data_IF_058965801704
#
_entry.id   IF_058965801704
#
_cell.length_a   1.000
_cell.length_b   1.000
_cell.length_c   1.000
_cell.angle_alpha   90.00
_cell.angle_beta   90.00
_cell.angle_gamma   90.00
#
_symmetry.space_group_name_H-M   'P 1'
#
loop_
_entity.id
_entity.type
_entity.pdbx_description
1 polymer ?
#
# COMPACT_ATOMS: atom_id res chain seq x y z
N UNK A 1 20.05 -12.05 0.81
CA UNK A 1 18.72 -13.12 1.35
C UNK A 1 17.81 -13.48 0.57
N UNK A 2 17.62 -14.80 0.97
CA UNK A 2 16.74 -16.16 0.50
C UNK A 2 15.19 -15.55 1.13
N UNK A 3 14.22 -14.66 0.69
CA UNK A 3 13.04 -14.38 1.22
C UNK A 3 11.60 -15.39 0.67
N UNK A 4 10.76 -15.98 1.29
CA UNK A 4 9.95 -16.21 0.87
C UNK A 4 8.91 -15.98 1.35
N UNK A 5 7.62 -15.75 0.22
CA UNK A 5 6.42 -14.74 0.38
C UNK A 5 5.40 -15.64 0.46
N UNK A 6 4.52 -15.66 1.67
CA UNK A 6 3.27 -16.94 1.08
C UNK A 6 2.09 -16.01 1.68
N UNK A 7 1.61 -15.77 0.04
CA UNK A 7 0.66 -14.83 -0.16
C UNK A 7 -0.64 -16.04 -1.22
N UNK A 8 -1.46 -16.21 -0.60
CA UNK A 8 -2.46 -17.39 -1.37
C UNK A 8 -3.27 -17.19 -2.38
N UNK A 9 -3.69 -15.50 -2.70
CA UNK A 9 -4.28 -14.86 -3.74
C UNK A 9 -3.58 -13.52 -4.53
N UNK A 10 -2.36 -13.85 -4.16
CA UNK A 10 -1.48 -12.85 -5.27
C UNK A 10 -1.66 -13.70 -6.46
N UNK A 11 -2.05 -12.56 -7.30
CA UNK A 11 -2.30 -12.92 -8.57
C UNK A 11 -1.75 -11.62 -9.80
N UNK A 12 -0.45 -11.79 -10.30
CA UNK A 12 -0.08 -10.57 -10.88
C UNK A 12 -0.27 -9.88 -11.71
N UNK A 13 -1.21 -9.06 -11.83
CA UNK A 13 -2.65 -8.22 -12.37
C UNK A 13 -2.01 -6.69 -12.20
N UNK A 14 -1.88 -5.77 -13.18
CA UNK A 14 -1.25 -5.15 -13.60
C UNK A 14 -1.95 -3.65 -12.41
N UNK A 15 -3.77 -4.40 -12.32
CA UNK A 15 -4.57 -3.38 -11.94
C UNK A 15 -5.17 -3.94 -10.88
N UNK A 16 -4.65 -4.72 -10.18
CA UNK A 16 -5.35 -5.24 -8.77
C UNK A 16 -6.10 -4.01 -7.85
N UNK A 17 -7.14 -4.28 -7.44
CA UNK A 17 -7.76 -3.33 -6.84
C UNK A 17 -7.57 -4.09 -5.29
N UNK A 18 -7.13 -5.13 -5.12
CA UNK A 18 -6.72 -5.61 -4.15
C UNK A 18 -5.20 -4.83 -3.52
N UNK A 19 -5.62 -4.23 -2.71
CA UNK A 19 -4.00 -3.42 -1.74
C UNK A 19 -3.28 -4.24 -1.25
N UNK A 20 -3.35 -5.09 -0.61
CA UNK A 20 -3.05 -6.50 0.28
C UNK A 20 -1.59 -7.19 -1.15
N UNK A 21 -2.18 -7.25 -2.38
CA UNK A 21 -1.98 -8.09 -3.61
C UNK A 21 -0.36 -6.62 -3.75
N UNK A 22 -1.42 -5.68 -4.58
CA UNK A 22 -0.17 -4.63 -5.32
C UNK A 22 0.78 -4.20 -3.66
N UNK A 23 0.87 -4.43 -2.80
CA UNK A 23 1.82 -4.16 -1.42
C UNK A 23 2.55 -5.09 -1.97
N UNK A 24 2.43 -6.50 -1.70
CA UNK A 24 3.32 -7.76 -1.85
C UNK A 24 4.04 -7.62 -2.75
N UNK A 25 3.42 -7.36 -4.47
CA UNK A 25 3.95 -7.75 -5.33
C UNK A 25 4.94 -6.52 -5.33
N UNK A 26 4.86 -4.65 -4.96
CA UNK A 26 5.64 -4.22 -4.79
C UNK A 26 7.11 -4.12 -3.30
N UNK A 27 6.69 -5.06 -2.58
CA UNK A 27 8.19 -5.27 -1.91
C UNK A 27 8.97 -6.21 -2.16
N UNK A 28 7.73 -6.85 -3.03
CA UNK A 28 8.78 -8.56 -3.68
C UNK A 28 9.83 -8.03 -4.88
N UNK A 29 9.57 -6.99 -5.64
CA UNK A 29 9.98 -6.68 -6.24
C UNK A 29 11.46 -5.46 -6.08
N UNK A 30 10.88 -4.47 -4.92
CA UNK A 30 11.86 -3.88 -4.31
C UNK A 30 13.21 -4.40 -3.59
N UNK A 31 12.96 -5.96 -2.94
CA UNK A 31 13.45 -6.47 -2.29
C UNK A 31 14.50 -7.38 -3.45
N UNK A 32 13.69 -7.84 -4.82
CA UNK A 32 14.61 -8.65 -5.88
C UNK A 32 15.30 -7.62 -6.38
N UNK A 33 14.96 -6.36 -6.58
CA UNK A 33 15.77 -5.24 -7.32
C UNK A 33 17.07 -5.21 -6.45
N UNK A 34 16.91 -5.15 -5.37
CA UNK A 34 18.09 -5.35 -4.19
C UNK A 34 19.46 -6.43 -4.13
N UNK A 35 18.75 -7.72 -5.56
CA UNK A 35 19.59 -8.84 -5.20
C UNK A 35 18.91 -9.76 -3.81
N UNK A 36 18.01 -9.62 -4.07
CA UNK A 36 17.97 -10.61 -2.78
C UNK A 36 17.06 -11.50 -3.42
N UNK A 37 16.48 -12.47 -3.28
CA UNK A 37 16.10 -13.74 -3.51
C UNK A 37 14.81 -13.97 -3.12
N UNK A 38 13.60 -13.71 -4.22
CA UNK A 38 12.47 -13.25 -2.85
C UNK A 38 11.68 -14.36 -4.04
N UNK A 39 10.74 -15.51 -3.74
CA UNK A 39 10.01 -16.77 -3.79
C UNK A 39 8.29 -16.20 -3.62
N UNK A 40 7.32 -16.02 -4.31
CA UNK A 40 6.09 -16.12 -3.58
C UNK A 40 5.26 -17.15 -4.07
N UNK A 41 4.96 -18.11 -2.80
CA UNK A 41 4.04 -18.91 -2.95
C UNK A 41 2.74 -19.04 -3.30
N UNK A 42 2.24 -18.80 -4.27
CA UNK A 42 0.57 -18.46 -4.44
C UNK A 42 -0.47 -18.95 -4.97
N UNK A 43 -1.29 -19.15 -5.45
CA UNK A 43 -2.00 -19.84 -6.31
C UNK A 43 -1.54 -19.42 -7.87
N UNK A 44 -1.48 -20.83 -8.22
CA UNK A 44 -0.85 -20.74 -9.73
C UNK A 44 -2.12 -20.10 -11.02
N UNK A 45 -1.64 -19.16 -11.07
CA UNK A 45 -3.22 -18.31 -11.85
C UNK A 45 -2.09 -18.22 -13.71
N UNK A 46 -1.44 -19.10 -13.54
CA UNK A 46 -0.41 -19.44 -14.98
C UNK A 46 -1.06 -20.68 -16.01
N UNK A 47 -1.75 -21.61 -15.36
CA UNK A 47 -1.72 -23.17 -15.23
C UNK A 47 -3.28 -23.51 -14.99
N UNK A 48 -4.07 -24.12 -15.64
CA UNK A 48 -4.84 -24.69 -15.06
C UNK A 48 -4.87 -26.23 -14.53
N UNK A 49 -3.27 -26.58 -14.95
CA UNK A 49 -2.97 -27.75 -14.05
C UNK A 49 -1.38 -27.71 -13.30
N UNK A 50 -1.30 -28.69 -11.99
CA UNK A 50 -0.58 -28.38 -10.98
C UNK A 50 0.67 -29.20 -11.11
N UNK A 51 1.43 -28.26 -11.75
CA UNK A 51 2.60 -29.01 -11.76
C UNK A 51 3.40 -28.51 -10.48
N UNK A 52 4.15 -28.40 -9.04
CA UNK A 52 4.78 -28.18 -7.96
C UNK A 52 6.09 -27.72 -8.65
N UNK A 53 6.57 -28.21 -9.31
CA UNK A 53 7.95 -27.95 -10.56
C UNK A 53 7.91 -26.74 -11.06
N UNK A 54 6.77 -26.14 -11.54
CA UNK A 54 7.08 -25.52 -12.86
C UNK A 54 6.45 -23.58 -11.43
N UNK A 55 7.66 -22.95 -11.89
CA UNK A 55 7.93 -21.93 -11.34
C UNK A 55 7.69 -20.40 -12.48
N UNK A 56 7.34 -19.07 -12.53
CA UNK A 56 7.08 -18.44 -12.83
C UNK A 56 8.20 -16.82 -12.11
N UNK A 57 9.18 -16.70 -13.43
CA UNK A 57 9.28 -15.33 -12.92
C UNK A 57 8.90 -14.15 -13.59
N UNK A 58 8.88 -12.96 -12.98
CA UNK A 58 8.34 -11.83 -12.96
C UNK A 58 9.21 -10.79 -12.74
N UNK A 59 10.05 -9.78 -13.49
CA UNK A 59 10.20 -8.51 -12.31
C UNK A 59 11.59 -8.69 -11.29
N UNK A 60 12.03 -9.96 -11.56
CA UNK A 60 13.16 -10.83 -10.55
C UNK A 60 12.68 -11.38 -9.54
N UNK A 61 11.41 -11.65 -9.28
CA UNK A 61 10.21 -12.47 -8.51
C UNK A 61 10.05 -13.63 -8.81
N UNK A 62 10.44 -14.56 -8.15
CA UNK A 62 10.08 -16.12 -8.56
C UNK A 62 8.37 -16.57 -8.12
N UNK A 63 7.90 -16.87 -8.84
CA UNK A 63 6.36 -16.96 -8.41
C UNK A 63 6.42 -19.08 -8.41
N UNK A 64 6.02 -19.25 -7.54
CA UNK A 64 5.78 -20.83 -7.28
C UNK A 64 4.04 -21.35 -6.82
N UNK A 65 3.78 -21.77 -7.57
CA UNK A 65 2.07 -22.38 -7.24
C UNK A 65 2.45 -23.93 -6.41
N UNK A 66 1.20 -23.30 -5.30
CA UNK A 66 1.29 -24.36 -3.90
C UNK A 66 -0.17 -25.08 -4.54
N UNK A 67 -1.11 -24.35 -5.44
CA UNK A 67 -2.40 -25.06 -5.50
C UNK A 67 -2.44 -24.28 -6.75
N UNK A 68 -3.67 -24.91 -8.01
CA UNK A 68 -4.18 -24.10 -9.11
C UNK A 68 -5.61 -23.93 -9.27
N UNK A 69 -6.18 -23.53 -8.23
CA UNK A 69 -7.67 -23.04 -7.83
C UNK A 69 -7.37 -22.46 -6.48
N UNK A 70 -8.12 -21.75 -5.89
CA UNK A 70 -8.72 -21.14 -4.15
C UNK A 70 -8.97 -22.48 -3.57
N UNK A 71 -8.05 -23.09 -3.86
CA UNK A 71 -7.98 -24.44 -2.36
C UNK A 71 -7.35 -24.07 -1.36
N UNK A 72 -7.97 -23.48 -0.65
CA UNK A 72 -7.14 -22.92 0.44
C UNK A 72 -6.93 -24.01 1.35
N UNK A 73 -7.73 -25.09 1.64
CA UNK A 73 -7.04 -26.19 2.97
C UNK A 73 -5.68 -26.74 2.42
N UNK A 74 -6.18 -26.99 1.20
CA UNK A 74 -4.79 -27.98 0.15
C UNK A 74 -3.70 -26.78 0.16
N UNK A 75 -3.73 -25.49 -0.03
CA UNK A 75 -2.67 -24.45 0.26
C UNK A 75 -2.33 -24.64 1.59
N UNK A 76 -2.56 -24.57 2.60
CA UNK A 76 -2.38 -24.55 3.84
C UNK A 76 -1.75 -25.79 4.15
N UNK A 77 -2.44 -26.73 3.99
CA UNK A 77 -1.59 -28.34 4.36
C UNK A 77 -0.06 -28.50 3.67
N UNK A 78 0.13 -27.58 2.37
CA UNK A 78 1.40 -27.83 2.30
C UNK A 78 2.73 -27.06 1.96
N UNK A 79 2.20 -25.81 2.28
CA UNK A 79 3.20 -24.53 3.22
C UNK A 79 4.13 -25.28 3.54
N UNK A 80 3.90 -25.75 4.73
CA UNK A 80 5.04 -26.27 6.12
C UNK A 80 6.22 -27.00 5.22
N UNK A 81 5.68 -27.93 4.11
CA UNK A 81 6.79 -28.92 3.65
C UNK A 81 7.56 -28.45 2.75
N UNK A 82 6.84 -27.18 1.95
CA UNK A 82 7.58 -26.43 0.90
C UNK A 82 8.61 -25.32 1.31
N UNK A 83 8.59 -24.87 2.33
CA UNK A 83 8.96 -23.80 3.05
C UNK A 83 10.39 -24.87 4.15
N UNK A 84 10.02 -25.61 4.28
CA UNK A 84 11.08 -26.77 5.23
C UNK A 84 12.07 -27.18 3.73
N UNK A 85 11.64 -27.61 3.23
CA UNK A 85 12.50 -27.86 1.70
C UNK A 85 13.58 -26.57 1.43
N UNK A 86 12.95 -25.49 1.03
CA UNK A 86 13.39 -23.82 0.46
C UNK A 86 14.29 -23.64 1.91
N UNK A 87 14.09 -24.13 2.72
CA UNK A 87 14.90 -23.22 4.20
C UNK A 87 15.71 -21.57 3.62
N UNK A 88 14.11 -21.28 3.54
CA UNK A 88 14.44 -19.54 3.51
C UNK A 88 15.18 -19.02 4.65
N UNK A 89 15.86 -17.07 4.38
CA UNK A 89 16.29 -16.72 5.38
C UNK A 89 14.97 -15.88 6.32
N UNK A 90 14.47 -15.84 5.74
CA UNK A 90 12.82 -15.66 5.80
C UNK A 90 11.89 -15.46 5.57
N UNK A 91 10.60 -15.96 6.71
CA UNK A 91 9.02 -15.95 5.84
C UNK A 91 8.35 -15.10 6.21
N UNK A 92 7.52 -14.47 5.15
CA UNK A 92 7.06 -13.44 5.29
C UNK A 92 5.50 -13.59 4.77
N UNK A 93 4.57 -14.00 5.52
CA UNK A 93 3.01 -13.79 5.77
C UNK A 93 2.32 -12.84 5.80
N UNK A 94 0.97 -13.04 4.94
CA UNK A 94 0.22 -11.73 4.56
C UNK A 94 -1.18 -11.92 5.18
N UNK A 95 -1.88 -11.04 5.65
CA UNK A 95 -3.08 -10.89 6.06
C UNK A 95 -4.21 -12.11 5.88
N UNK A 96 -4.09 -13.17 5.97
CA UNK A 96 -4.51 -14.63 5.87
C UNK A 96 -4.47 -15.44 7.47
N UNK A 97 -4.96 -15.32 8.36
CA UNK A 97 -5.19 -16.18 9.34
C UNK A 97 -4.28 -17.65 9.62
N UNK A 98 -4.98 -18.20 8.59
CA UNK A 98 -4.73 -19.69 8.67
C UNK A 98 -3.40 -19.86 7.41
N UNK A 99 -3.12 -18.96 6.43
CA UNK A 99 -1.87 -19.36 5.79
C UNK A 99 -0.79 -18.76 7.03
N UNK A 100 -0.92 -17.74 8.03
CA UNK A 100 -0.24 -17.22 9.17
C UNK A 100 0.25 -18.72 9.93
N UNK A 101 -0.65 -19.64 10.80
CA UNK A 101 -0.61 -20.10 10.78
C UNK A 101 0.09 -21.83 10.29
N UNK A 102 0.17 -21.80 9.00
CA UNK A 102 0.43 -22.59 7.93
C UNK A 102 1.56 -22.18 7.62
N UNK A 103 2.24 -21.27 7.46
CA UNK A 103 3.76 -20.57 7.47
C UNK A 103 4.65 -20.76 8.73
N UNK A 104 4.15 -20.64 9.42
CA UNK A 104 4.60 -20.55 11.46
C UNK A 104 5.00 -21.90 11.72
N UNK A 105 4.11 -23.10 11.21
CA UNK A 105 4.83 -24.66 11.19
C UNK A 105 6.27 -24.96 10.05
N UNK A 106 5.97 -24.06 8.86
CA UNK A 106 6.80 -24.07 8.19
C UNK A 106 8.38 -23.40 8.33
N UNK A 107 8.32 -22.08 9.01
CA UNK A 107 9.10 -21.56 9.11
C UNK A 107 9.91 -22.14 10.67
N UNK A 108 9.48 -22.62 11.38
CA UNK A 108 10.45 -23.12 12.47
C UNK A 108 10.82 -24.51 12.01
N UNK A 109 10.69 -25.40 11.11
CA UNK A 109 10.97 -26.79 10.20
C UNK A 109 11.88 -26.26 9.51
N UNK A 110 11.91 -25.16 8.93
CA UNK A 110 13.19 -24.35 8.32
C UNK A 110 13.96 -23.19 8.99
N UNK A 111 13.80 -23.32 10.11
CA UNK A 111 14.40 -22.38 11.23
C UNK A 111 14.83 -20.86 11.05
N UNK A 112 13.48 -20.67 10.37
CA UNK A 112 13.36 -18.90 9.59
C UNK A 112 12.76 -18.43 10.59
N UNK A 113 12.70 -16.95 10.67
CA UNK A 113 11.65 -16.16 11.23
C UNK A 113 10.45 -15.78 10.27
N UNK A 114 9.46 -15.52 11.38
CA UNK A 114 8.22 -15.02 10.68
C UNK A 114 7.83 -13.74 10.87
N UNK A 115 7.42 -12.92 9.54
CA UNK A 115 7.35 -11.67 9.81
C UNK A 115 5.76 -11.77 9.01
N UNK A 116 4.64 -11.33 9.56
CA UNK A 116 3.83 -10.95 9.32
C UNK A 116 3.13 -9.36 9.07
N UNK A 117 2.55 -9.36 7.61
CA UNK A 117 2.37 -8.32 7.06
C UNK A 117 0.63 -8.34 7.44
N UNK A 118 0.07 -7.19 7.93
CA UNK A 118 -1.36 -7.33 8.36
C UNK A 118 -1.40 -5.61 8.17
N UNK A 119 -3.09 -5.92 7.25
CA UNK A 119 -3.92 -4.92 6.94
C UNK A 119 -4.63 -4.55 7.77
N UNK A 120 -4.82 -5.48 8.80
CA UNK A 120 -6.04 -5.14 9.81
C UNK A 120 -7.76 -5.45 9.04
N UNK A 121 -7.50 -6.07 8.05
CA UNK A 121 -8.84 -6.10 7.54
C UNK A 121 -9.07 -7.77 7.55
N UNK A 122 -8.34 -8.63 8.53
CA UNK A 122 -9.11 -9.62 8.44
C UNK A 122 -10.83 -9.78 9.03
N UNK A 123 -11.19 -11.03 8.25
CA UNK A 123 -12.65 -11.22 8.36
C UNK A 123 -13.54 -10.67 10.00
N UNK A 124 -14.36 -9.65 9.85
CA UNK A 124 -14.82 -9.89 11.58
C UNK A 124 -15.71 -10.79 12.33
N UNK A 125 -14.83 -10.64 13.45
CA UNK A 125 -15.14 -11.98 13.96
C UNK A 125 -14.28 -13.33 14.26
N UNK A 126 -13.16 -13.61 12.81
CA UNK A 126 -12.60 -14.62 12.73
C UNK A 126 -11.75 -14.76 14.31
N UNK A 127 -12.04 -16.14 14.37
CA UNK A 127 -10.69 -16.55 15.67
C UNK A 127 -9.64 -16.78 16.01
N UNK A 128 -9.17 -16.91 14.81
CA UNK A 128 -7.93 -16.99 14.15
C UNK A 128 -7.26 -16.27 14.21
N UNK A 129 -7.74 -14.88 14.01
CA UNK A 129 -7.09 -13.61 13.88
C UNK A 129 -5.52 -13.13 15.47
N UNK A 130 -6.10 -13.36 16.20
CA UNK A 130 -5.75 -13.70 17.04
C UNK A 130 -4.15 -14.28 17.45
N UNK A 131 -4.63 -15.43 17.74
CA UNK A 131 -4.00 -16.77 17.51
C UNK A 131 -2.45 -16.47 16.36
N UNK A 132 -3.07 -15.94 15.17
CA UNK A 132 -2.20 -15.60 13.67
C UNK A 132 -1.09 -14.79 14.13
N UNK A 133 -1.60 -13.52 14.36
CA UNK A 133 -0.69 -12.43 14.75
C UNK A 133 0.18 -12.70 15.82
N UNK A 134 0.04 -13.26 17.12
CA UNK A 134 0.47 -13.57 18.49
C UNK A 134 1.84 -14.62 18.38
N UNK A 135 1.90 -15.55 16.83
CA UNK A 135 3.35 -16.64 16.40
C UNK A 135 4.01 -16.20 15.95
N UNK A 136 4.10 -14.59 15.32
CA UNK A 136 4.68 -14.32 14.48
C UNK A 136 5.99 -13.56 15.65
N UNK A 137 6.93 -13.29 14.50
CA UNK A 137 8.36 -12.71 15.18
C UNK A 137 8.52 -11.74 15.64
N UNK A 138 7.88 -11.32 14.01
CA UNK A 138 7.52 -9.64 14.31
C UNK A 138 5.99 -9.65 13.24
N UNK A 139 4.85 -8.53 13.45
CA UNK A 139 4.11 -8.18 12.85
C UNK A 139 4.43 -6.50 12.22
N UNK A 140 3.96 -6.50 10.72
CA UNK A 140 4.01 -5.27 10.20
C UNK A 140 2.98 -4.77 9.84
N UNK A 141 2.49 -3.34 10.01
CA UNK A 141 1.15 -2.37 10.30
C UNK A 141 1.26 -1.50 8.86
N UNK A 142 0.84 -0.88 8.21
CA UNK A 142 1.20 -0.08 7.05
C UNK A 142 0.95 1.20 7.76
N UNK A 143 0.20 1.84 9.05
CA UNK A 143 -0.22 2.64 9.76
C UNK A 143 -0.11 2.62 11.07
N UNK A 144 0.21 3.98 11.99
CA UNK A 144 -0.14 3.17 13.35
C UNK A 144 -1.55 3.41 14.05
N UNK A 145 -2.29 3.29 13.30
CA UNK A 145 -3.78 3.02 13.35
C UNK A 145 -3.88 1.41 13.17
N UNK A 146 -3.55 0.75 12.52
CA UNK A 146 -2.97 -0.62 11.64
C UNK A 146 -2.45 -1.19 12.89
N UNK A 147 -1.49 -0.26 13.60
CA UNK A 147 -0.05 -1.00 14.35
C UNK A 147 -1.37 -1.16 16.21
N UNK A 148 -1.98 -0.21 15.91
CA UNK A 148 -2.56 0.00 17.52
C UNK A 148 -3.81 -1.12 17.20
N UNK A 149 -4.57 -1.40 16.23
CA UNK A 149 -5.41 -2.67 16.16
C UNK A 149 -4.67 -3.82 16.46
N UNK A 150 -3.74 -4.16 16.16
CA UNK A 150 -2.68 -5.41 16.21
C UNK A 150 -2.38 -5.33 17.26
N UNK A 151 -1.96 -4.50 18.21
CA UNK A 151 -1.55 -4.30 19.89
C UNK A 151 -2.73 -4.79 20.30
N UNK A 152 -3.89 -4.48 20.06
CA UNK A 152 -5.04 -4.66 20.68
C UNK A 152 -5.33 -5.88 20.97
N UNK A 153 -5.03 -6.93 19.85
CA UNK A 153 -5.02 -8.59 19.68
C UNK A 153 -4.21 -9.13 20.22
N UNK A 154 -3.11 -8.37 21.06
CA UNK A 154 -2.26 -9.14 22.09
C UNK A 154 -0.62 -9.02 21.24
N UNK A 155 -0.66 -8.45 20.35
CA UNK A 155 0.60 -8.65 19.89
C UNK A 155 1.80 -7.38 21.13
N UNK A 156 3.00 -7.92 21.34
CA UNK A 156 3.76 -7.10 22.10
C UNK A 156 4.19 -5.68 21.49
N UNK A 157 4.32 -4.42 21.80
CA UNK A 157 4.87 -3.56 21.18
C UNK A 157 6.36 -3.87 20.65
N UNK A 158 6.92 -4.19 21.57
CA UNK A 158 8.24 -4.56 20.69
C UNK A 158 8.28 -5.82 19.81
N UNK A 159 6.93 -6.10 18.95
CA UNK A 159 6.87 -6.99 18.29
C UNK A 159 6.55 -6.24 16.89
N UNK A 160 5.26 -5.35 17.19
CA UNK A 160 4.15 -4.51 16.26
C UNK A 160 5.44 -3.18 15.39
N UNK A 161 5.52 -3.44 14.32
CA UNK A 161 6.57 -2.19 13.42
C UNK A 161 5.72 -1.32 12.60
N UNK A 162 5.57 -0.21 12.25
CA UNK A 162 4.97 0.42 11.19
C UNK A 162 6.41 0.34 9.96
N UNK A 163 5.69 -0.04 8.71
CA UNK A 163 6.27 0.12 7.48
C UNK A 163 5.46 0.45 6.82
N UNK A 164 5.20 1.45 5.97
CA UNK A 164 4.30 2.50 5.33
C UNK A 164 4.36 1.56 3.91
N UNK A 165 3.04 1.80 3.12
CA UNK A 165 3.46 1.79 1.77
C UNK A 165 4.41 2.87 1.03
N UNK A 166 4.82 2.13 -0.42
CA UNK A 166 6.08 2.44 -0.62
C UNK A 166 5.34 3.19 -2.15
N UNK A 167 6.29 4.57 -2.38
CA UNK A 167 5.64 5.05 -3.92
C UNK A 167 7.40 5.28 -4.90
N UNK A 168 7.20 5.06 -6.27
CA UNK A 168 8.03 5.48 -7.44
C UNK A 168 8.34 6.98 -7.19
N UNK A 169 9.29 7.21 -6.62
CA UNK A 169 9.52 8.82 -6.61
C UNK A 169 10.40 9.04 -8.27
N UNK A 170 10.77 8.60 -8.79
CA UNK A 170 11.52 8.42 -10.21
C UNK A 170 10.15 8.73 -11.20
N UNK A 171 8.76 8.25 -10.66
CA UNK A 171 7.39 7.83 -11.18
C UNK A 171 7.35 9.21 -11.62
N UNK A 172 7.07 10.13 -9.99
CA UNK A 172 6.54 11.29 -9.78
C UNK A 172 7.36 12.30 -9.96
N UNK A 173 9.19 12.26 -10.24
CA UNK A 173 9.78 13.10 -10.97
C UNK A 173 9.32 13.47 -12.76
N UNK A 174 9.06 12.20 -13.14
CA UNK A 174 9.05 11.78 -14.66
C UNK A 174 7.96 12.42 -15.20
N UNK A 175 6.41 12.27 -14.88
CA UNK A 175 5.49 12.36 -15.48
C UNK A 175 5.19 14.38 -15.28
N UNK A 176 4.44 14.67 -16.97
CA UNK A 176 3.96 15.78 -16.69
C UNK A 176 2.92 15.91 -16.16
N UNK A 177 2.59 17.33 -15.75
CA UNK A 177 1.65 17.86 -15.24
C UNK A 177 0.62 18.24 -16.15
N UNK A 178 -0.63 17.69 -16.14
CA UNK A 178 -2.34 18.25 -16.90
C UNK A 178 -1.95 19.49 -17.79
N UNK A 179 -2.39 19.71 -18.66
CA UNK A 179 -2.38 21.17 -19.19
C UNK A 179 -3.03 22.00 -18.81
N UNK A 180 -4.60 21.58 -18.15
CA UNK A 180 -5.88 22.44 -17.92
C UNK A 180 -5.72 21.57 -16.26
N UNK A 181 -4.70 22.84 -15.61
CA UNK A 181 -4.50 22.35 -13.88
C UNK A 181 -5.82 22.51 -13.20
N UNK A 182 -6.85 20.94 -12.60
CA UNK A 182 -7.09 21.23 -11.45
C UNK A 182 -6.90 22.26 -10.13
N UNK A 183 -7.83 23.30 -9.39
CA UNK A 183 -7.11 24.21 -8.19
C UNK A 183 -6.92 22.60 -7.24
N UNK A 184 -8.00 21.81 -6.89
CA UNK A 184 -8.75 20.62 -6.33
C UNK A 184 -8.71 19.25 -6.82
N UNK A 185 -7.67 18.52 -6.10
CA UNK A 185 -7.84 16.94 -6.88
C UNK A 185 -9.00 15.92 -5.59
N UNK A 186 -9.53 15.06 -5.92
CA UNK A 186 -9.88 13.97 -5.04
C UNK A 186 -9.63 12.38 -5.60
N UNK A 187 -9.04 11.79 -5.06
CA UNK A 187 -8.79 10.20 -5.69
C UNK A 187 -9.78 9.23 -4.79
N UNK A 188 -10.58 8.41 -4.89
CA UNK A 188 -10.71 7.50 -3.49
C UNK A 188 -11.95 6.64 -4.87
N UNK A 189 -12.36 5.11 -4.42
CA UNK A 189 -13.57 4.71 -5.07
C UNK A 189 -14.78 4.93 -4.50
N UNK A 190 -15.47 5.50 -5.75
CA UNK A 190 -16.90 5.96 -5.41
C UNK A 190 -18.11 5.55 -4.87
N UNK A 191 -17.45 4.78 -2.98
CA UNK A 191 -18.72 4.03 -2.45
C UNK A 191 -19.32 4.67 -1.35
N UNK A 192 -20.13 4.43 -0.57
CA UNK A 192 -20.21 4.74 0.73
C UNK A 192 -19.43 5.47 1.97
N UNK A 193 -18.30 4.93 1.71
CA UNK A 193 -16.96 5.30 2.46
C UNK A 193 -15.64 6.15 1.98
N UNK A 194 -16.41 6.45 1.06
CA UNK A 194 -15.62 7.60 0.31
C UNK A 194 -15.40 8.82 0.94
N UNK A 195 -17.06 8.83 1.25
CA UNK A 195 -17.46 10.35 2.20
C UNK A 195 -17.09 11.20 1.52
N UNK A 196 -16.70 11.59 -0.11
CA UNK A 196 -16.83 12.41 -0.95
C UNK A 196 -17.89 13.70 -0.87
N UNK A 197 -19.14 13.61 -0.29
CA UNK A 197 -20.08 14.64 0.13
C UNK A 197 -19.15 15.69 1.48
N UNK A 198 -18.50 15.21 1.26
CA UNK A 198 -17.75 16.38 2.33
C UNK A 198 -17.50 17.33 1.58
N UNK A 199 -16.23 16.83 0.54
CA UNK A 199 -15.64 17.18 -0.27
C UNK A 199 -16.38 18.27 -1.25
N UNK A 200 -17.56 17.72 -1.57
CA UNK A 200 -18.75 18.62 -2.06
C UNK A 200 -19.26 19.79 -1.69
N UNK A 201 -19.60 19.38 0.13
CA UNK A 201 -20.16 20.79 0.60
C UNK A 201 -18.94 21.82 0.81
N UNK A 202 -17.84 21.23 1.34
CA UNK A 202 -16.58 22.04 1.26
C UNK A 202 -16.40 23.19 -0.26
N UNK A 203 -16.43 22.29 -1.15
CA UNK A 203 -16.27 23.59 -2.33
C UNK A 203 -17.81 24.17 -2.76
N UNK A 204 -18.42 23.32 -2.50
CA UNK A 204 -19.82 24.48 -2.54
C UNK A 204 -19.96 25.68 -2.09
N UNK A 205 -18.99 25.91 -0.64
CA UNK A 205 -19.00 26.98 -0.09
C UNK A 205 -18.26 28.14 -0.04
N UNK A 206 -17.33 27.79 -1.57
CA UNK A 206 -16.33 28.90 -2.14
C UNK A 206 -17.10 29.09 -3.59
N UNK A 207 -18.39 28.96 -3.75
CA UNK A 207 -19.02 29.41 -5.08
C UNK A 207 -18.88 30.85 -5.28
N UNK A 208 -18.28 31.65 -4.51
CA UNK A 208 -17.51 33.42 -4.90
C UNK A 208 -16.13 33.23 -5.39
N UNK A 209 -15.37 32.35 -5.43
CA UNK A 209 -14.24 32.33 -5.80
C UNK A 209 -14.01 31.49 -7.37
N UNK A 210 -13.21 31.62 -7.61
CA UNK A 210 -12.65 30.98 -8.60
C UNK A 210 -11.70 30.08 -8.80
N UNK A 211 -12.43 28.59 -8.99
CA UNK A 211 -11.90 27.15 -8.92
C UNK A 211 -12.99 26.75 -9.83
N UNK A 212 -11.94 25.61 -10.28
CA UNK A 212 -12.08 23.74 -10.36
C UNK A 212 -11.59 22.97 -9.57
N UNK A 213 -12.45 21.70 -9.72
CA UNK A 213 -12.08 20.39 -9.08
C UNK A 213 -12.19 19.15 -9.93
N UNK A 214 -11.25 17.99 -9.73
CA UNK A 214 -10.95 17.12 -10.40
C UNK A 214 -11.00 16.00 -9.28
N UNK A 215 -12.20 15.13 -9.73
CA UNK A 215 -13.11 13.61 -8.84
C UNK A 215 -12.43 12.33 -9.40
N UNK A 216 -11.50 11.49 -8.96
CA UNK A 216 -10.87 10.66 -9.69
C UNK A 216 -11.29 9.46 -9.23
N UNK A 217 -11.57 8.16 -10.01
CA UNK A 217 -12.39 7.12 -9.66
C UNK A 217 -13.57 6.63 -9.56
N UNK A 218 -14.19 5.79 -9.76
CA UNK A 218 -15.59 5.05 -10.26
C UNK A 218 -15.64 4.33 -9.12
N UNK A 219 -17.19 4.04 -9.09
CA UNK A 219 -18.00 3.20 -8.39
C UNK A 219 -19.60 3.71 -8.16
N UNK A 220 -19.87 2.54 -7.52
CA UNK A 220 -21.46 2.53 -7.13
C UNK A 220 -22.01 3.43 -6.86
N UNK A 221 -21.14 4.81 -6.27
CA UNK A 221 -22.10 6.05 -5.56
C UNK A 221 -21.79 7.46 -6.68
N UNK A 222 -21.03 6.89 -7.79
CA UNK A 222 -20.46 7.66 -8.96
C UNK A 222 -21.58 9.22 -9.19
N UNK A 223 -23.05 8.01 -9.66
CA UNK A 223 -24.17 8.91 -9.80
C UNK A 223 -24.71 9.61 -8.73
N UNK A 224 -24.74 9.28 -7.49
CA UNK A 224 -25.08 10.27 -6.68
C UNK A 224 -24.35 11.30 -5.99
N UNK A 225 -22.76 11.23 -6.66
CA UNK A 225 -22.32 12.60 -6.30
C UNK A 225 -22.12 13.50 -7.40
N UNK A 226 -22.54 12.85 -8.35
CA UNK A 226 -22.87 13.82 -9.50
C UNK A 226 -23.87 14.53 -9.63
N UNK A 227 -25.29 13.61 -8.93
CA UNK A 227 -26.03 14.66 -8.65
C UNK A 227 -26.30 15.78 -7.28
N UNK A 228 -25.49 15.34 -6.33
CA UNK A 228 -24.96 16.27 -4.99
C UNK A 228 -24.07 17.14 -5.83
N UNK A 229 -23.36 17.12 -6.59
CA UNK A 229 -22.93 18.70 -6.74
C UNK A 229 -23.79 19.29 -7.65
N UNK A 230 -24.33 19.07 -8.79
CA UNK A 230 -25.44 19.64 -9.41
C UNK A 230 -26.72 20.19 -8.28
N UNK A 231 -27.01 19.76 -7.53
CA UNK A 231 -28.16 20.14 -6.56
C UNK A 231 -27.35 20.93 -5.67
N UNK A 232 -25.97 21.30 -5.18
CA UNK A 232 -25.21 22.25 -5.06
C UNK A 232 -25.01 23.42 -5.96
N UNK A 233 -25.23 22.89 -7.31
CA UNK A 233 -24.42 24.06 -8.28
C UNK A 233 -23.75 24.08 -8.31
N UNK A 234 -22.43 23.43 -8.35
CA UNK A 234 -21.24 23.34 -9.16
C UNK A 234 -20.73 22.50 -9.61
N UNK A 235 -21.69 21.57 -10.33
CA UNK A 235 -21.30 20.57 -11.27
C UNK A 235 -20.62 21.25 -12.61
N UNK A 236 -20.64 22.63 -12.92
CA UNK A 236 -20.22 23.30 -14.17
C UNK A 236 -18.46 23.21 -13.63
N UNK A 237 -17.88 22.86 -12.33
CA UNK A 237 -16.63 23.18 -12.02
C UNK A 237 -15.90 21.90 -11.69
N UNK A 238 -16.78 20.69 -11.72
CA UNK A 238 -16.43 19.77 -10.40
C UNK A 238 -16.71 18.40 -11.96
N UNK A 239 -14.96 17.98 -12.65
CA UNK A 239 -15.13 16.76 -13.03
C UNK A 239 -15.12 15.65 -13.11
N UNK A 240 -15.79 14.61 -12.84
CA UNK A 240 -15.99 12.92 -12.74
C UNK A 240 -14.79 12.51 -13.74
N UNK A 241 -13.20 12.03 -13.53
CA UNK A 241 -12.79 11.47 -14.36
C UNK A 241 -13.15 10.12 -14.55
N UNK A 242 -13.44 9.51 -13.61
CA UNK A 242 -13.62 7.99 -13.62
C UNK A 242 -12.21 7.76 -13.10
N UNK A 243 -11.98 6.15 -13.15
CA UNK A 243 -10.47 5.47 -13.10
C UNK A 243 -9.72 6.00 -13.91
N UNK A 244 -8.46 6.50 -13.95
CA UNK A 244 -7.43 6.94 -14.55
C UNK A 244 -6.20 5.75 -14.52
N UNK A 245 -5.46 6.07 -15.01
CA UNK A 245 -4.20 4.95 -15.33
C UNK A 245 -3.48 5.48 -14.30
N UNK A 246 -2.84 5.08 -13.84
CA UNK A 246 -1.12 5.64 -12.69
C UNK A 246 -0.74 7.11 -12.90
N UNK A 247 -0.11 6.85 -14.69
CA UNK A 247 0.62 8.46 -14.88
C UNK A 247 -0.70 9.45 -15.27
N UNK A 248 -1.49 9.04 -15.41
CA UNK A 248 -2.60 9.94 -15.63
C UNK A 248 -2.91 10.61 -14.32
N UNK A 249 -3.22 9.36 -13.27
CA UNK A 249 -3.88 10.57 -11.89
C UNK A 249 -2.63 11.35 -11.11
N UNK A 250 -1.28 10.56 -11.54
CA UNK A 250 -0.04 11.57 -11.08
C UNK A 250 0.06 12.94 -11.63
N UNK A 251 -0.16 12.85 -13.24
CA UNK A 251 -0.31 14.11 -13.85
C UNK A 251 -1.10 15.28 -13.66
N UNK A 252 -2.68 14.51 -13.28
CA UNK A 252 -3.52 15.53 -12.41
C UNK A 252 -2.71 16.18 -10.65
N UNK A 253 -2.45 15.49 -10.16
CA UNK A 253 -1.83 15.68 -8.83
C UNK A 253 -0.56 16.55 -9.01
N UNK A 254 0.08 16.62 -10.05
CA UNK A 254 1.08 17.88 -10.34
C UNK A 254 0.83 18.66 -10.95
N UNK A 255 -0.17 18.71 -11.13
CA UNK A 255 -0.99 20.17 -12.00
C UNK A 255 -1.97 20.78 -10.68
N UNK A 256 -2.57 19.94 -9.63
CA UNK A 256 -3.14 19.76 -8.98
C UNK A 256 -2.37 20.79 -7.29
N UNK A 257 -3.50 22.05 -6.90
CA UNK A 257 -2.58 22.44 -5.53
C UNK A 257 -2.71 21.97 -4.61
N UNK A 258 -4.31 21.54 -4.45
CA UNK A 258 -4.68 21.09 -3.02
C UNK A 258 -4.91 19.50 -3.72
N UNK A 259 -5.27 18.27 -2.58
CA UNK A 259 -5.85 16.86 -2.68
C UNK A 259 -6.77 16.56 -1.09
N UNK A 260 -7.57 16.41 -1.92
CA UNK A 260 -8.60 15.95 -0.37
C UNK A 260 -8.79 14.79 -0.07
N UNK A 261 -8.94 14.64 1.10
CA UNK A 261 -9.13 13.03 1.35
C UNK A 261 -9.99 12.88 2.41
N UNK A 262 -10.73 12.17 2.27
CA UNK A 262 -12.23 12.43 3.22
C UNK A 262 -12.88 10.62 3.57
N UNK A 263 -11.85 9.95 3.28
CA UNK A 263 -12.90 8.45 2.99
C UNK A 263 -12.67 8.12 4.62
N UNK A 264 -13.76 7.34 5.18
CA UNK A 264 -14.02 6.73 6.21
C UNK A 264 -13.54 5.51 6.82
N UNK A 265 -12.98 5.07 5.93
CA UNK A 265 -12.07 3.47 5.76
C UNK A 265 -10.90 3.82 5.36
N UNK A 266 -9.42 3.98 6.05
CA UNK A 266 -8.83 3.89 5.42
C UNK A 266 -7.64 3.64 6.09
N UNK A 267 -6.67 2.33 5.98
CA UNK A 267 -5.80 1.65 6.34
C UNK A 267 -4.27 2.18 6.01
N UNK A 268 -4.10 2.99 5.31
CA UNK A 268 -3.38 3.80 4.43
C UNK A 268 -3.53 4.67 2.83
N UNK A 269 -3.73 6.01 3.44
CA UNK A 269 -4.11 6.78 1.98
C UNK A 269 -3.09 7.03 0.95
N UNK A 270 -3.32 5.67 0.29
CA UNK A 270 -1.72 6.01 -0.88
C UNK A 270 -2.02 7.04 -1.91
N UNK A 271 -2.97 7.09 -2.17
CA UNK A 271 -3.70 8.66 -3.53
C UNK A 271 -2.65 9.82 -2.67
N UNK A 272 -3.62 9.53 -1.31
CA UNK A 272 -2.90 10.96 -0.60
C UNK A 272 -1.58 11.27 -0.81
N UNK A 273 -0.70 10.07 -0.41
CA UNK A 273 0.76 10.04 -0.58
C UNK A 273 1.85 10.08 -1.62
N UNK A 274 1.01 9.75 -2.85
CA UNK A 274 1.38 10.20 -4.24
C UNK A 274 0.66 11.53 -4.28
N UNK A 275 -0.24 12.24 -4.08
CA UNK A 275 -0.46 13.84 -4.20
C UNK A 275 0.72 14.68 -3.16
N UNK A 276 0.60 14.37 -2.24
CA UNK A 276 1.54 15.09 -1.86
C UNK A 276 2.92 14.84 -1.93
N UNK A 277 3.77 13.93 -2.59
CA UNK A 277 4.51 13.67 -3.12
C UNK A 277 4.76 14.40 -4.10
N UNK A 278 3.65 14.62 -5.48
CA UNK A 278 3.46 15.56 -6.12
C UNK A 278 3.54 17.05 -5.95
N UNK A 279 3.48 17.80 -4.84
CA UNK A 279 3.86 18.59 -4.42
C UNK A 279 2.13 19.17 -3.86
N UNK A 280 0.89 18.64 -3.98
CA UNK A 280 -0.05 19.06 -3.28
C UNK A 280 -0.14 18.88 -1.72
N UNK A 281 -0.90 20.41 -1.69
CA UNK A 281 -1.17 20.66 -0.01
C UNK A 281 -2.43 20.08 -0.17
N UNK A 282 -2.20 18.61 1.62
CA UNK A 282 -2.99 17.69 1.84
C UNK A 282 -4.03 18.37 2.84
N UNK A 283 -5.90 18.16 2.58
CA UNK A 283 -6.66 18.53 3.00
C UNK A 283 -7.62 17.05 3.41
N UNK A 284 -6.82 16.72 4.84
CA UNK A 284 -7.70 15.21 5.15
C UNK A 284 -8.97 15.90 6.35
N UNK A 285 -10.09 15.21 6.47
CA UNK A 285 -11.60 15.03 7.24
C UNK A 285 -11.04 14.10 8.21
N UNK A 286 -10.30 14.18 9.15
CA UNK A 286 -10.50 12.89 10.25
C UNK A 286 -11.67 12.16 10.42
N UNK A 287 -11.11 11.08 10.43
CA UNK A 287 -12.28 9.72 10.88
C UNK A 287 -11.62 8.88 11.78
N UNK A 288 -12.15 8.15 12.33
CA UNK A 288 -11.91 7.36 13.83
C UNK A 288 -11.31 5.75 13.10
N UNK A 289 -11.70 5.35 11.31
CA UNK A 289 -11.43 4.21 11.37
C UNK A 289 -10.27 4.51 10.16
N UNK A 290 -9.50 6.03 9.78
CA UNK A 290 -9.18 6.19 8.61
C UNK A 290 -7.71 6.55 9.14
N UNK A 291 -6.72 6.31 8.68
CA UNK A 291 -4.78 6.51 8.58
C UNK A 291 -4.57 7.50 7.90
N UNK A 292 -5.37 8.19 7.27
CA UNK A 292 -4.60 9.37 5.91
C UNK A 292 -4.36 10.72 6.87
N UNK A 293 -5.08 10.90 8.39
CA UNK A 293 -4.03 12.43 8.89
C UNK A 293 -2.81 11.75 9.30
N UNK A 294 -2.72 10.63 9.70
CA UNK A 294 -1.21 10.47 9.85
C UNK A 294 -0.32 11.09 8.70
N UNK A 295 -0.16 10.99 7.62
CA UNK A 295 0.81 11.76 6.43
C UNK A 295 0.60 13.42 6.34
N UNK A 296 -0.41 13.86 7.15
CA UNK A 296 -0.25 15.34 7.00
C UNK A 296 -0.29 15.65 8.94
N UNK A 297 -0.29 14.96 9.30
CA UNK A 297 0.42 15.29 11.03
C UNK A 297 1.44 15.56 10.64
N UNK A 298 2.14 16.85 11.52
CA UNK A 298 3.44 17.53 11.56
C UNK A 298 3.92 18.49 10.29
N UNK A 299 3.01 18.33 9.22
CA UNK A 299 3.65 18.86 8.23
C UNK A 299 3.05 19.95 7.84
N UNK A 300 4.15 20.99 7.26
CA UNK A 300 3.39 22.56 7.24
C UNK A 300 2.20 22.60 6.43
N UNK A 301 2.68 21.95 4.68
CA UNK A 301 1.63 21.52 3.74
C UNK A 301 0.60 20.86 4.41
N UNK A 302 -0.22 20.46 5.37
CA UNK A 302 -1.12 19.52 5.11
C UNK A 302 -1.64 20.08 6.48
N UNK A 303 -3.11 19.69 6.06
CA UNK A 303 -4.88 20.02 7.28
C UNK A 303 -5.09 19.37 7.44
N UNK A 304 -5.72 19.25 8.91
CA UNK A 304 -6.60 18.17 9.37
C UNK A 304 -8.03 18.88 9.85
N UNK A 305 -8.79 18.17 8.97
CA UNK A 305 -10.38 19.11 9.51
C UNK A 305 -10.92 18.31 9.96
N UNK A 306 -12.16 18.88 10.29
CA UNK A 306 -13.54 17.79 11.34
C UNK A 306 -14.22 18.38 10.42
N UNK A 307 -15.33 18.69 9.51
CA UNK A 307 -16.08 19.82 9.12
C UNK A 307 -15.91 19.86 7.44
N UNK A 308 -17.13 19.74 7.06
CA UNK A 308 -16.80 20.13 5.56
C UNK A 308 -16.51 22.01 5.52
N UNK A 309 -16.94 22.61 6.26
CA UNK A 309 -16.70 24.28 6.48
C UNK A 309 -15.03 24.29 6.50
N UNK A 310 -14.61 23.75 7.39
CA UNK A 310 -13.26 23.43 8.28
C UNK A 310 -12.51 23.34 6.25
N UNK A 311 -13.05 22.24 5.53
CA UNK A 311 -12.33 21.49 4.57
C UNK A 311 -11.95 23.31 3.63
N UNK A 312 -13.44 24.33 3.56
CA UNK A 312 -13.41 25.00 2.65
C UNK A 312 -12.13 26.07 3.35
N UNK A 313 -12.35 26.24 4.63
CA UNK A 313 -11.02 26.69 5.08
C UNK A 313 -9.48 26.83 4.93
N UNK A 314 -9.12 25.30 5.09
CA UNK A 314 -8.21 24.54 4.44
C UNK A 314 -8.04 24.91 2.91
N UNK A 315 -8.33 24.97 2.07
CA UNK A 315 -8.23 25.10 0.80
C UNK A 315 -8.08 26.50 0.59
N UNK A 316 -8.54 27.54 1.23
CA UNK A 316 -8.23 29.10 1.33
C UNK A 316 -6.98 29.08 1.82
N UNK A 317 -7.03 28.42 2.89
CA UNK A 317 -5.56 29.14 3.69
C UNK A 317 -4.52 28.12 2.83
N UNK A 318 -4.42 27.04 2.04
CA UNK A 318 -3.66 26.42 1.20
C UNK A 318 -3.42 27.11 0.22
N UNK A 319 -4.12 28.00 -0.93
CA UNK A 319 -3.77 28.96 -1.50
C UNK A 319 -2.51 29.96 -0.85
N UNK A 320 -2.08 30.34 -0.03
CA UNK A 320 -0.62 30.99 0.70
C UNK A 320 0.42 30.35 0.27
N UNK A 321 0.40 28.79 0.17
CA UNK A 321 1.24 28.11 -0.17
C UNK A 321 2.08 28.14 -1.61
N UNK A 322 3.52 28.50 -1.98
CA UNK A 322 4.03 28.21 -3.02
C UNK A 322 3.50 27.23 -3.56
N UNK A 323 3.54 26.97 -5.04
CA UNK A 323 3.46 25.70 -5.81
C UNK A 323 4.66 24.74 -5.56
N UNK A 324 4.17 23.63 -5.51
CA UNK A 324 5.25 22.52 -5.57
C UNK A 324 4.65 21.70 -6.85
N UNK A 325 5.89 20.84 -7.22
CA UNK A 325 5.97 20.05 -8.52
C UNK A 325 6.35 18.65 -7.76
N UNK A 326 7.54 18.61 -6.79
CA UNK A 326 7.32 17.54 -5.63
C UNK A 326 7.90 17.94 -4.51
N UNK A 327 7.54 17.16 -3.34
CA UNK A 327 7.91 17.76 -2.15
C UNK A 327 9.12 16.07 -1.90
N UNK A 328 10.53 16.60 -1.80
CA UNK A 328 11.41 15.73 -1.44
C UNK A 328 11.53 15.01 0.08
N UNK A 329 11.24 15.96 0.56
CA UNK A 329 10.66 15.05 2.68
C UNK A 329 9.65 13.94 2.32
N UNK A 330 9.39 13.10 1.41
CA UNK A 330 8.64 12.58 1.25
C UNK A 330 9.52 11.19 0.83
N UNK A 331 10.91 11.37 0.21
CA UNK A 331 11.73 10.46 0.11
C UNK A 331 11.95 8.91 1.17
N UNK A 332 11.32 9.33 1.97
CA UNK A 332 11.33 8.32 3.13
C UNK A 332 10.76 7.34 2.67
N UNK A 333 9.27 7.65 1.65
CA UNK A 333 8.34 6.38 1.00
C UNK A 333 8.58 6.03 0.20
N UNK A 334 10.15 6.39 -0.67
CA UNK A 334 10.40 5.95 -1.94
C UNK A 334 10.44 4.08 -1.57
N UNK A 335 10.55 3.33 -3.09
CA UNK A 335 10.41 1.98 -2.90
C UNK A 335 11.64 1.33 -2.52
N UNK A 336 12.91 2.19 -2.58
CA UNK A 336 13.69 1.68 -2.24
C UNK A 336 14.31 2.07 -0.61
N UNK A 337 13.81 3.34 -0.37
CA UNK A 337 13.62 3.39 1.44
C UNK A 337 12.76 2.41 1.83
N UNK A 338 11.68 2.15 1.61
CA UNK A 338 10.94 1.07 2.10
C UNK A 338 11.23 -0.27 2.31
N UNK A 339 12.18 -0.56 1.22
CA UNK A 339 12.62 -1.92 1.26
C UNK A 339 13.56 -2.00 1.71
N UNK A 340 14.10 -1.00 2.39
CA UNK A 340 15.15 -1.08 3.49
C UNK A 340 14.64 -1.16 4.78
N UNK A 341 13.59 -0.60 4.94
CA UNK A 341 13.07 -0.84 6.76
C UNK A 341 12.31 -2.13 6.39
N UNK A 342 12.11 -2.95 5.45
CA UNK A 342 11.61 -4.18 5.22
C UNK A 342 12.44 -5.63 5.62
N UNK A 343 14.11 -4.57 5.31
CA UNK A 343 15.40 -5.23 5.65
C UNK A 343 15.21 -5.51 7.42
N UNK A 344 15.07 -4.40 7.54
CA UNK A 344 15.78 -4.32 8.54
C UNK A 344 14.82 -5.38 9.71
N UNK A 345 13.35 -4.95 9.28
CA UNK A 345 12.59 -6.16 10.20
C UNK A 345 12.34 -6.71 10.05
N UNK A 346 13.15 -7.82 8.70
CA UNK A 346 13.86 -9.36 8.47
C UNK A 346 14.79 -9.69 9.54
N UNK A 347 15.66 -8.57 10.07
CA UNK A 347 16.90 -8.83 10.75
C UNK A 347 16.73 -8.52 12.12
N UNK A 348 15.65 -7.65 12.49
CA UNK A 348 15.13 -7.48 13.66
C UNK A 348 14.43 -8.99 14.33
N UNK A 349 13.20 -9.64 13.24
CA UNK A 349 13.17 -11.00 13.62
C UNK A 349 14.12 -12.35 13.49
N UNK A 350 15.17 -11.94 13.37
CA UNK A 350 16.58 -12.81 13.64
C UNK A 350 16.79 -13.80 11.87
N UNK A 351 16.66 -12.60 10.54
CA UNK A 351 17.36 -13.25 9.59
C UNK A 351 18.61 -12.76 9.90
N UNK A 352 19.49 -13.67 8.92
CA UNK A 352 20.99 -13.77 9.40
C UNK A 352 20.75 -11.99 8.38
N UNK A 353 22.41 -11.72 8.46
CA UNK A 353 22.79 -10.84 7.30
C UNK A 353 22.93 -11.49 6.12
N UNK A 354 22.86 -10.58 4.67
CA UNK A 354 22.53 -11.02 3.67
C UNK A 354 24.41 -11.66 3.67
N UNK A 355 24.48 -12.58 2.79
CA UNK A 355 26.06 -13.37 2.56
C UNK A 355 26.55 -12.29 1.83
N UNK A 356 26.96 -11.37 1.64
CA UNK A 356 27.64 -10.97 0.83
C UNK A 356 28.43 -12.09 -0.03
N UNK A 357 28.13 -12.06 -1.97
CA UNK A 357 28.53 -12.68 -2.76
C UNK A 357 30.15 -12.75 -2.39
N UNK A 358 30.59 -14.14 -2.20
CA UNK A 358 31.85 -14.40 -2.21
C UNK A 358 32.36 -14.08 -3.25
N UNK A 359 32.48 -13.74 -4.14
CA UNK A 359 32.72 -13.95 -5.89
C UNK A 359 34.26 -13.64 -5.84
N UNK A 360 35.01 -14.76 -5.39
CA UNK A 360 36.65 -15.39 -5.39
C UNK A 360 36.72 -15.94 -6.87
N UNK A 361 36.32 -14.88 -7.65
CA UNK A 361 37.41 -15.31 -9.23
C UNK A 361 39.08 -15.28 -8.73
N UNK A 362 39.34 -15.98 -8.74
CA UNK A 362 41.06 -16.69 -8.52
C UNK A 362 41.21 -16.60 -9.97
N UNK A 363 41.77 -15.67 -10.16
CA UNK A 363 42.78 -15.89 -11.30
C UNK A 363 44.13 -16.18 -10.77
N UNK A 364 44.34 -17.82 -10.75
CA UNK A 364 45.80 -18.43 -10.58
C UNK A 364 47.10 -17.70 -11.95
N UNK A 365 48.23 -16.67 -11.41
CA UNK A 365 48.89 -16.66 -12.63
C UNK A 365 49.72 -17.97 -12.99
N UNK A 366 49.71 -18.13 -14.32
CA UNK A 366 50.84 -18.76 -14.93
C UNK A 366 52.20 -18.56 -15.17
N UNK A 367 53.08 -19.09 -14.96
CA UNK A 367 54.31 -18.79 -15.03
C UNK A 367 54.67 -19.24 -16.53
#
# INVERSE_FOLDING_TARGET
MQVAVVAPETTPLADADDRAVARVERTARSLAARGHDVTVYCTGWWSDRLDYTETRERDGVTYRAVTVSPATTSYHARIPALLATARPDAVHAIDDPSAVLAARTGATLARAPLVVDWFGEGPPGDPLVGPALRVADRVVAPSELVRTRVRERGVPENRARVVPEAIDFERVRAVEPVADPPDVVAATRLDADANLESVLLGLAELRNRDWSATIIGDGPAREQYERQAADLSIDDRVTFAGDLPRDERLAHYRAAHVFCQTARDEVFAIELLWALACGCVGVVEYQADSAAHELVERRTRGFRVSTPEDIEGAIVEAGEFPEWTVDESLEAFDEDAVAGQWLDVYRAAGAPESRAGSGTGGVAPTE
#
